data_IF_003103406834
#
_entry.id   IF_003103406834
#
_cell.length_a   1.000
_cell.length_b   1.000
_cell.length_c   1.000
_cell.angle_alpha   90.00
_cell.angle_beta   90.00
_cell.angle_gamma   90.00
#
_symmetry.space_group_name_H-M   'P 1'
#
loop_
_entity.id
_entity.type
_entity.pdbx_description
1 polymer ?
#
# COMPACT_ATOMS: atom_id res chain seq x y z
N UNK A 1 20.67 0.85 9.08
CA UNK A 1 19.90 1.53 8.89
C UNK A 1 18.21 1.48 8.65
N UNK A 2 17.51 1.54 9.29
CA UNK A 2 16.62 1.57 9.71
C UNK A 2 14.98 2.22 8.25
N UNK A 3 15.83 2.31 7.13
CA UNK A 3 14.84 2.99 6.43
C UNK A 3 13.72 2.25 5.84
N UNK A 4 12.78 3.00 5.44
CA UNK A 4 11.34 1.90 5.35
C UNK A 4 11.88 1.26 3.70
N UNK A 5 11.69 0.22 3.49
CA UNK A 5 11.52 -0.19 2.29
C UNK A 5 10.68 -0.12 1.01
N UNK A 6 9.21 0.28 1.58
CA UNK A 6 8.72 0.67 0.77
C UNK A 6 7.75 2.06 1.09
N UNK A 7 6.94 2.68 0.23
CA UNK A 7 6.92 3.82 0.65
C UNK A 7 5.57 4.31 -0.34
N UNK A 8 4.22 4.64 0.25
CA UNK A 8 3.48 5.13 -0.48
C UNK A 8 3.53 6.57 -0.74
N UNK A 9 3.10 7.26 -2.06
CA UNK A 9 2.75 8.45 -2.07
C UNK A 9 2.13 8.87 -2.72
N UNK A 10 0.70 10.13 -2.02
CA UNK A 10 -0.34 10.33 -2.31
C UNK A 10 -0.95 11.33 -1.94
N UNK A 11 -1.67 12.23 -2.53
CA UNK A 11 -2.12 13.83 -2.66
C UNK A 11 -3.96 13.94 -2.20
N UNK A 12 -3.86 14.30 -0.99
CA UNK A 12 -5.16 14.82 -0.38
C UNK A 12 -5.46 16.46 -0.20
N UNK A 13 -6.92 16.69 -1.22
CA UNK A 13 -7.68 18.42 -0.87
C UNK A 13 -7.27 18.15 0.88
N UNK A 14 -6.77 19.84 0.98
CA UNK A 14 -7.38 20.21 2.49
C UNK A 14 -8.69 20.91 2.36
N UNK A 15 -9.45 20.39 3.60
CA UNK A 15 -11.03 20.96 3.77
C UNK A 15 -11.09 22.86 4.21
N UNK A 16 -9.59 22.99 4.72
CA UNK A 16 -9.16 24.13 5.43
C UNK A 16 -9.90 25.62 4.20
N UNK A 17 -9.57 26.66 4.70
CA UNK A 17 -10.02 28.10 3.53
C UNK A 17 -8.91 27.96 2.89
N UNK A 18 -7.60 27.52 3.14
CA UNK A 18 -6.25 27.88 2.57
C UNK A 18 -6.12 26.57 1.54
N UNK A 19 -7.22 26.00 1.20
CA UNK A 19 -7.72 24.87 0.03
C UNK A 19 -6.16 24.59 -0.49
N UNK A 20 -5.28 24.41 -0.20
CA UNK A 20 -4.38 23.57 -0.61
C UNK A 20 -4.46 21.46 -1.19
N UNK A 21 -3.29 21.40 -1.38
CA UNK A 21 -2.95 19.89 -1.21
C UNK A 21 -2.46 19.48 0.14
N UNK A 22 -2.76 18.52 0.46
CA UNK A 22 -2.17 17.63 1.70
C UNK A 22 -0.91 16.82 0.60
N UNK A 23 0.38 16.99 0.62
CA UNK A 23 1.47 15.92 0.08
C UNK A 23 1.48 14.40 0.82
N UNK A 24 1.24 13.40 0.96
CA UNK A 24 1.30 12.74 2.16
C UNK A 24 2.70 11.80 1.52
N UNK A 25 3.68 11.38 2.41
CA UNK A 25 4.39 9.76 2.35
C UNK A 25 4.06 8.91 3.64
N UNK A 26 3.92 7.65 2.64
CA UNK A 26 3.79 6.73 4.16
C UNK A 26 4.83 5.59 4.00
N UNK A 27 5.02 5.20 5.24
CA UNK A 27 5.52 3.54 5.36
C UNK A 27 4.85 2.98 5.90
N UNK A 28 5.61 1.20 6.08
CA UNK A 28 4.80 0.17 6.54
C UNK A 28 5.52 -0.77 7.61
N UNK A 29 5.46 -0.99 8.69
CA UNK A 29 6.68 -1.93 9.19
C UNK A 29 5.93 -3.53 8.61
N UNK A 30 7.04 -3.86 9.62
CA UNK A 30 7.21 -5.57 9.18
C UNK A 30 5.94 -6.65 9.79
N UNK A 31 5.01 -5.71 10.12
CA UNK A 31 3.74 -6.35 10.45
C UNK A 31 2.55 -5.80 8.85
N UNK A 32 2.80 -4.89 8.33
CA UNK A 32 2.08 -4.07 7.71
C UNK A 32 1.08 -3.25 8.42
N UNK A 33 1.87 -2.59 9.44
CA UNK A 33 1.07 -1.32 10.03
C UNK A 33 1.63 -0.02 9.36
N UNK A 34 0.76 1.17 9.51
CA UNK A 34 0.71 2.29 8.37
C UNK A 34 0.94 3.04 9.17
N UNK A 35 2.22 4.11 8.77
CA UNK A 35 2.38 5.12 9.54
C UNK A 35 2.67 6.39 8.37
N UNK A 36 2.34 7.96 8.46
CA UNK A 36 2.97 8.80 7.71
C UNK A 36 4.60 8.95 8.33
N UNK A 37 5.52 9.27 7.30
CA UNK A 37 6.69 9.16 7.01
C UNK A 37 6.98 11.18 7.30
N UNK A 38 6.31 11.64 6.21
CA UNK A 38 6.33 12.86 5.94
C UNK A 38 5.29 13.31 5.28
N UNK A 39 5.30 14.81 5.34
CA UNK A 39 3.65 15.54 5.41
C UNK A 39 4.25 16.92 4.85
N UNK A 40 3.61 17.31 3.33
CA UNK A 40 3.98 18.58 2.80
C UNK A 40 2.30 19.54 2.73
N UNK A 41 2.67 20.12 2.57
CA UNK A 41 1.79 21.12 2.15
C UNK A 41 1.79 22.10 0.91
N UNK A 42 1.00 22.15 0.01
CA UNK A 42 1.20 22.56 -1.45
C UNK A 42 -0.21 23.14 -2.16
N UNK A 43 -0.11 24.59 -2.88
CA UNK A 43 -1.36 24.89 -3.55
C UNK A 43 -1.98 23.69 -4.27
N UNK A 44 -1.28 23.50 -4.85
CA UNK A 44 -2.00 22.32 -6.02
C UNK A 44 -1.15 21.27 -6.06
N UNK A 45 -1.14 20.40 -6.46
CA UNK A 45 -0.96 18.56 -7.18
C UNK A 45 -0.14 18.99 -8.69
N UNK A 46 0.84 19.44 -8.52
CA UNK A 46 1.79 19.96 -9.38
C UNK A 46 2.74 19.21 -9.36
N UNK A 47 3.18 19.19 -10.55
CA UNK A 47 5.08 18.74 -10.78
C UNK A 47 5.81 18.99 -10.29
N UNK A 48 5.89 20.68 -9.92
CA UNK A 48 7.06 21.40 -8.92
C UNK A 48 6.48 20.85 -7.65
N UNK A 49 5.55 20.91 -6.72
CA UNK A 49 5.05 20.24 -5.50
C UNK A 49 5.81 19.30 -5.46
N UNK A 50 5.40 18.07 -6.29
CA UNK A 50 5.87 16.64 -5.85
C UNK A 50 7.26 16.62 -5.81
N UNK A 51 8.09 17.36 -7.04
CA UNK A 51 9.34 17.67 -7.27
C UNK A 51 10.18 17.88 -5.68
N UNK A 52 9.39 19.00 -5.57
CA UNK A 52 9.62 19.60 -3.95
C UNK A 52 9.85 18.73 -3.02
N UNK A 53 8.39 17.65 -2.70
CA UNK A 53 8.18 17.18 -1.79
C UNK A 53 9.23 16.18 -1.54
N UNK A 54 9.52 15.21 -3.39
CA UNK A 54 10.12 13.76 -2.89
C UNK A 54 12.07 14.45 -2.72
N UNK A 55 12.17 15.17 -3.28
CA UNK A 55 13.57 16.03 -2.97
C UNK A 55 13.78 15.97 -1.78
N UNK A 56 13.00 16.55 -0.83
CA UNK A 56 13.00 16.74 0.69
C UNK A 56 13.23 15.43 1.55
N UNK A 57 11.61 14.55 1.39
CA UNK A 57 11.58 13.16 1.64
C UNK A 57 13.01 12.57 1.30
N UNK A 58 13.45 12.02 0.34
CA UNK A 58 14.71 11.35 -0.29
C UNK A 58 15.98 11.98 0.82
N UNK A 59 16.44 13.60 0.64
CA UNK A 59 17.44 13.74 1.71
C UNK A 59 17.19 13.53 2.77
N UNK A 60 15.65 13.64 3.23
CA UNK A 60 15.66 13.64 5.08
C UNK A 60 15.98 12.41 5.30
N UNK A 61 15.55 10.92 4.03
CA UNK A 61 15.70 9.72 4.81
C UNK A 61 16.40 9.01 4.59
N UNK A 62 17.99 10.10 3.99
CA UNK A 62 19.32 9.65 2.88
C UNK A 62 19.26 8.49 2.52
N UNK A 63 18.01 8.54 1.10
CA UNK A 63 17.66 7.07 0.45
C UNK A 63 17.59 7.14 -1.12
N UNK A 64 18.97 8.59 -1.37
CA UNK A 64 18.96 8.56 -2.58
C UNK A 64 19.79 7.17 -3.52
N UNK A 65 20.57 6.95 -2.72
CA UNK A 65 21.21 5.95 -3.73
C UNK A 65 20.54 4.65 -2.78
N UNK A 66 19.49 4.18 -2.26
CA UNK A 66 18.65 3.00 -1.76
C UNK A 66 17.89 2.63 -2.28
N UNK A 67 17.85 1.25 -2.55
CA UNK A 67 16.71 0.34 -3.17
C UNK A 67 15.78 0.57 -2.39
N UNK A 68 14.58 1.01 -3.41
CA UNK A 68 13.18 1.16 -2.21
C UNK A 68 11.90 1.39 -3.03
N UNK A 69 10.94 0.03 -2.56
CA UNK A 69 9.74 0.45 -3.66
C UNK A 69 8.91 1.59 -3.45
N UNK A 70 8.24 2.84 -4.47
CA UNK A 70 7.75 3.23 -4.33
C UNK A 70 6.34 3.29 -5.39
N UNK A 71 4.88 3.21 -4.11
CA UNK A 71 3.83 3.17 -4.69
C UNK A 71 2.93 4.37 -4.63
N UNK A 72 2.55 4.58 -6.19
CA UNK A 72 1.34 5.96 -6.21
C UNK A 72 0.56 5.70 -7.16
N UNK A 73 -0.36 6.64 -7.33
CA UNK A 73 -1.48 7.06 -8.82
C UNK A 73 -0.22 7.38 -9.85
N UNK A 74 -0.72 7.49 -10.67
CA UNK A 74 -0.50 7.27 -12.13
C UNK A 74 -0.10 9.35 -12.61
N UNK A 75 -0.08 10.06 -11.12
CA UNK A 75 0.64 11.34 -11.42
C UNK A 75 1.97 11.73 -11.62
N UNK A 76 2.00 12.70 -12.83
CA UNK A 76 3.27 12.89 -13.64
C UNK A 76 4.04 13.18 -13.17
N UNK A 77 3.45 14.37 -11.76
CA UNK A 77 4.29 14.92 -10.95
C UNK A 77 5.24 13.99 -9.90
N UNK A 78 4.65 13.03 -9.61
CA UNK A 78 5.28 11.84 -8.83
C UNK A 78 6.24 11.27 -9.84
N UNK A 79 6.01 10.92 -10.53
CA UNK A 79 6.85 10.07 -11.22
C UNK A 79 8.27 10.63 -12.00
N UNK A 80 8.12 12.00 -12.33
CA UNK A 80 8.85 13.18 -12.41
C UNK A 80 9.93 13.39 -10.95
N UNK A 81 9.14 13.58 -10.28
CA UNK A 81 9.93 13.40 -8.72
C UNK A 81 10.90 12.51 -8.24
N UNK A 82 10.58 10.96 -8.39
CA UNK A 82 10.67 9.69 -7.97
C UNK A 82 12.03 9.62 -9.16
N UNK A 83 11.51 9.18 -10.29
CA UNK A 83 12.63 9.25 -11.17
C UNK A 83 14.18 10.48 -10.96
N UNK A 84 13.85 11.66 -10.60
CA UNK A 84 14.85 12.52 -10.22
C UNK A 84 15.52 12.23 -8.81
N UNK A 85 15.08 12.00 -7.91
CA UNK A 85 15.21 11.74 -6.60
C UNK A 85 15.40 10.99 -5.94
N UNK A 86 15.36 9.81 -6.28
CA UNK A 86 15.19 8.29 -6.19
C UNK A 86 15.27 7.45 -6.88
N UNK A 87 16.54 7.70 -7.96
CA UNK A 87 17.15 7.12 -9.28
C UNK A 87 17.12 5.57 -9.11
N UNK A 88 17.35 4.88 -7.39
CA UNK A 88 17.41 3.64 -7.70
C UNK A 88 15.98 2.75 -7.06
N UNK A 89 14.69 3.32 -7.37
CA UNK A 89 13.82 3.34 -6.51
C UNK A 89 12.86 2.60 -7.43
N UNK A 90 12.36 1.45 -6.86
CA UNK A 90 11.20 0.58 -8.14
C UNK A 90 10.05 1.28 -8.04
N UNK A 91 9.15 1.89 -9.05
CA UNK A 91 8.08 2.53 -9.32
C UNK A 91 6.83 2.21 -9.54
N UNK A 92 6.20 1.77 -8.34
CA UNK A 92 4.84 0.87 -8.96
C UNK A 92 3.57 2.01 -8.80
N UNK A 93 3.14 1.51 -9.82
CA UNK A 93 1.32 2.22 -9.69
C UNK A 93 0.30 1.28 -9.18
N UNK A 94 -0.46 2.36 -8.34
CA UNK A 94 -1.58 1.80 -8.05
C UNK A 94 -2.50 0.91 -8.59
N UNK A 95 -2.94 -0.11 -8.35
CA UNK A 95 -3.88 -1.17 -9.66
C UNK A 95 -5.37 -0.83 -9.07
N UNK A 96 -5.53 0.23 -7.63
CA UNK A 96 -7.23 0.61 -7.66
C UNK A 96 -6.93 2.18 -8.50
N UNK A 97 -6.14 2.79 -8.63
CA UNK A 97 -6.29 3.94 -9.21
C UNK A 97 -5.98 3.08 -11.16
N UNK A 98 -5.55 2.41 -11.48
CA UNK A 98 -5.53 2.22 -12.07
C UNK A 98 -7.22 1.23 -13.03
N UNK A 99 -7.42 0.50 -11.86
CA UNK A 99 -8.58 0.00 -11.86
C UNK A 99 -9.78 1.43 -12.39
N UNK A 100 -9.73 1.61 -11.60
CA UNK A 100 -10.77 3.47 -11.23
C UNK A 100 -11.01 3.75 -12.93
N UNK A 101 -9.51 3.90 -13.62
CA UNK A 101 -8.95 4.77 -15.12
C UNK A 101 -10.13 3.64 -16.03
N UNK A 102 -9.72 2.53 -15.45
CA UNK A 102 -11.07 1.43 -16.70
C UNK A 102 -11.93 0.78 -16.24
N UNK A 103 -12.45 1.54 -15.22
CA UNK A 103 -14.38 1.88 -14.62
C UNK A 103 -14.97 2.31 -16.40
N UNK A 104 -14.36 3.14 -17.04
CA UNK A 104 -15.15 3.83 -18.08
C UNK A 104 -15.35 2.69 -19.46
N UNK A 105 -14.53 1.93 -19.52
CA UNK A 105 -14.85 0.35 -19.90
C UNK A 105 -15.54 -0.83 -19.85
N UNK A 106 -16.50 -0.49 -18.38
CA UNK A 106 -17.28 -1.36 -18.19
C UNK A 106 -16.82 -1.90 -16.82
N UNK A 107 -17.68 -2.47 -16.05
CA UNK A 107 -17.53 -3.26 -14.55
C UNK A 107 -16.32 -4.68 -14.61
N UNK A 108 -16.69 -5.50 -15.80
CA UNK A 108 -15.57 -6.37 -16.06
C UNK A 108 -14.75 -6.12 -16.60
N UNK A 109 -14.42 -5.41 -16.96
CA UNK A 109 -12.92 -5.15 -18.04
C UNK A 109 -12.47 -4.22 -16.85
N UNK A 110 -13.13 -3.71 -15.88
CA UNK A 110 -11.83 -2.96 -14.31
C UNK A 110 -11.53 -4.00 -13.81
N UNK A 111 -12.53 -5.24 -13.37
CA UNK A 111 -12.69 -6.02 -12.80
C UNK A 111 -10.90 -7.10 -12.52
N UNK A 112 -11.13 -7.59 -14.43
CA UNK A 112 -9.85 -8.01 -14.76
C UNK A 112 -8.62 -7.04 -14.67
N UNK A 113 -8.10 -6.02 -13.95
CA UNK A 113 -6.90 -5.17 -13.36
C UNK A 113 -6.63 -6.10 -12.35
N UNK A 114 -7.16 -6.51 -11.32
CA UNK A 114 -6.76 -7.12 -10.40
C UNK A 114 -6.00 -8.39 -10.61
N UNK A 115 -6.91 -9.24 -11.26
CA UNK A 115 -6.33 -10.58 -12.02
C UNK A 115 -5.14 -10.53 -13.09
N UNK A 116 -4.68 -9.59 -13.81
CA UNK A 116 -3.62 -9.04 -14.39
C UNK A 116 -2.38 -8.57 -13.27
N UNK A 117 -2.76 -7.75 -12.33
CA UNK A 117 -1.69 -7.17 -11.45
C UNK A 117 -1.62 -8.44 -10.53
N UNK A 118 -2.47 -9.08 -10.21
CA UNK A 118 -1.89 -10.11 -9.53
C UNK A 118 -0.57 -11.25 -10.34
N UNK A 119 -0.74 -11.32 -11.51
CA UNK A 119 -0.19 -12.43 -12.74
C UNK A 119 0.77 -12.71 -11.92
N UNK A 120 1.32 -14.04 -11.64
CA UNK A 120 3.05 -14.27 -11.46
C UNK A 120 3.61 -14.86 -12.12
N UNK A 121 3.18 -15.21 -13.76
CA UNK A 121 3.98 -15.54 -15.03
C UNK A 121 3.71 -14.60 -16.17
N UNK A 122 4.89 -15.08 -16.97
CA UNK A 122 3.89 -13.79 -17.99
C UNK A 122 3.43 -14.79 -19.09
N UNK A 123 3.34 -16.02 -18.99
CA UNK A 123 1.66 -16.74 -19.36
C UNK A 123 0.57 -16.51 -18.90
N UNK A 124 0.45 -16.27 -17.57
CA UNK A 124 -0.83 -15.54 -17.13
C UNK A 124 -1.00 -14.67 -17.49
N UNK A 125 -0.22 -13.82 -17.30
CA UNK A 125 -0.64 -12.22 -17.84
C UNK A 125 -0.76 -11.91 -19.32
N UNK A 126 -0.14 -13.15 -20.22
CA UNK A 126 -0.52 -12.97 -21.65
C UNK A 126 -2.16 -13.46 -22.25
N UNK A 127 -2.28 -14.92 -21.05
CA UNK A 127 -3.63 -15.19 -21.12
C UNK A 127 -4.82 -14.61 -20.46
N UNK A 128 -4.64 -13.56 -19.68
CA UNK A 128 -5.55 -12.73 -19.53
C UNK A 128 -5.74 -11.62 -20.17
N UNK A 129 -4.52 -11.19 -20.35
CA UNK A 129 -4.59 -9.77 -21.59
C UNK A 129 -5.38 -10.51 -22.30
N UNK A 130 -5.39 -11.33 -23.44
CA UNK A 130 -6.61 -11.77 -24.05
C UNK A 130 -7.45 -11.60 -24.34
N UNK A 131 -7.93 -12.56 -22.81
CA UNK A 131 -9.40 -12.58 -22.72
C UNK A 131 -9.44 -11.28 -22.01
N UNK A 132 -9.10 -10.49 -21.58
CA UNK A 132 -9.49 -9.19 -21.32
C UNK A 132 -9.96 -7.90 -23.05
N UNK A 133 -8.91 -8.75 -23.82
CA UNK A 133 -9.39 -8.52 -25.04
C UNK A 133 -10.68 -8.60 -26.12
N UNK A 134 -10.82 -9.70 -25.52
CA UNK A 134 -12.32 -10.47 -26.56
C UNK A 134 -13.35 -9.89 -25.08
N UNK A 135 -13.18 -9.35 -23.96
CA UNK A 135 -14.54 -8.39 -23.76
C UNK A 135 -14.23 -6.98 -23.83
N UNK A 136 -13.52 -6.19 -24.00
CA UNK A 136 -13.27 -5.00 -24.31
C UNK A 136 -11.77 -4.63 -25.15
N UNK A 137 -11.83 -4.36 -26.21
CA UNK A 137 -10.62 -3.94 -27.05
C UNK A 137 -9.94 -2.75 -27.12
N UNK A 138 -10.97 -1.73 -26.33
CA UNK A 138 -10.58 -0.41 -25.98
C UNK A 138 -9.95 -0.64 -24.51
N UNK A 139 -10.03 -1.42 -23.82
CA UNK A 139 -10.02 -1.60 -22.12
C UNK A 139 -8.36 -2.34 -22.70
N UNK A 140 -8.33 -3.10 -23.32
CA UNK A 140 -7.00 -3.84 -23.75
C UNK A 140 -6.00 -2.46 -24.16
N UNK A 141 -6.35 -2.13 -24.83
CA UNK A 141 -5.51 -1.06 -26.12
C UNK A 141 -4.73 0.04 -24.24
N UNK A 142 -5.93 0.48 -23.81
CA UNK A 142 -5.60 1.49 -23.04
C UNK A 142 -4.44 0.83 -21.69
N UNK A 143 -4.94 -0.45 -21.68
CA UNK A 143 -4.09 -0.82 -20.08
C UNK A 143 -2.41 -1.56 -20.87
N UNK A 144 -2.45 -1.50 -22.10
CA UNK A 144 -1.62 -2.17 -22.91
C UNK A 144 -0.50 -0.92 -22.99
N UNK A 145 -0.84 0.51 -22.67
CA UNK A 145 -0.35 1.55 -22.48
C UNK A 145 0.62 1.65 -21.54
N UNK A 146 0.03 0.80 -20.58
CA UNK A 146 1.31 1.09 -18.79
C UNK A 146 2.19 -0.10 -18.99
N UNK A 147 3.09 0.15 -18.55
CA UNK A 147 4.43 -0.58 -18.21
C UNK A 147 3.97 -1.63 -17.85
N UNK A 148 4.25 -2.62 -18.38
CA UNK A 148 3.82 -4.21 -17.04
C UNK A 148 4.60 -4.28 -15.62
N UNK A 149 5.36 -3.55 -16.07
CA UNK A 149 6.47 -3.78 -15.08
C UNK A 149 6.38 -2.85 -13.87
N UNK A 150 5.53 -1.71 -13.81
CA UNK A 150 5.21 -0.91 -12.83
C UNK A 150 4.02 -1.30 -12.41
N UNK A 151 3.06 -2.24 -12.44
CA UNK A 151 1.93 -2.81 -11.59
C UNK A 151 1.99 -4.51 -11.87
N UNK A 152 2.31 -5.31 -12.27
CA UNK A 152 2.28 -6.66 -12.74
C UNK A 152 3.34 -7.42 -11.89
N UNK A 153 2.86 -8.00 -10.38
CA UNK A 153 3.92 -8.49 -10.06
C UNK A 153 4.82 -9.77 -10.74
N UNK A 154 4.41 -10.55 -11.80
CA UNK A 154 5.40 -11.49 -12.77
C UNK A 154 6.65 -10.48 -12.79
N UNK A 155 6.47 -8.91 -13.09
CA UNK A 155 7.32 -8.22 -14.01
C UNK A 155 8.01 -7.27 -13.02
N UNK A 156 7.41 -6.69 -11.70
CA UNK A 156 8.07 -5.94 -10.95
C UNK A 156 9.46 -6.54 -10.46
N UNK A 157 10.21 -5.64 -9.84
CA UNK A 157 11.47 -5.83 -10.09
C UNK A 157 11.74 -6.00 -8.72
N UNK A 158 11.19 -5.70 -7.72
CA UNK A 158 11.41 -5.43 -6.19
C UNK A 158 10.47 -6.01 -5.27
N UNK A 159 10.25 -6.26 -4.09
CA UNK A 159 9.45 -6.80 -2.91
C UNK A 159 8.29 -5.55 -3.01
N UNK A 160 7.06 -5.92 -2.97
CA UNK A 160 6.06 -5.05 -2.59
C UNK A 160 5.05 -5.45 -1.51
N UNK A 161 6.05 -6.44 -0.47
CA UNK A 161 5.25 -6.67 0.71
C UNK A 161 4.15 -7.03 0.52
N UNK A 162 3.62 -7.87 -0.42
CA UNK A 162 1.97 -8.25 -0.60
C UNK A 162 1.34 -7.40 -1.33
N UNK A 163 1.37 -5.88 -1.38
CA UNK A 163 0.98 -4.21 -2.07
C UNK A 163 0.46 -4.48 -3.07
N UNK A 164 -0.49 -3.94 -4.00
CA UNK A 164 -0.85 -3.91 -4.81
C UNK A 164 -1.44 -2.30 -5.17
N UNK A 165 -2.00 -1.92 -4.30
CA UNK A 165 -2.16 -0.54 -4.47
C UNK A 165 -1.47 0.60 -2.98
N UNK A 166 -2.20 1.60 -3.26
CA UNK A 166 -2.06 3.02 -2.25
C UNK A 166 -2.60 3.38 -1.63
N UNK A 167 -3.62 1.95 -0.94
CA UNK A 167 -4.11 2.18 0.23
C UNK A 167 -3.56 2.41 1.72
N UNK A 168 -2.53 2.45 1.40
CA UNK A 168 -1.16 2.66 2.63
C UNK A 168 -1.47 3.76 2.76
N UNK A 169 -1.33 4.59 1.64
CA UNK A 169 -1.71 6.23 1.47
C UNK A 169 -2.88 6.76 1.99
N UNK A 170 -4.32 5.52 1.51
CA UNK A 170 -5.38 6.18 1.97
C UNK A 170 -5.67 5.91 3.37
N UNK A 171 -5.16 5.04 3.91
CA UNK A 171 -5.45 4.90 5.54
C UNK A 171 -4.84 6.12 6.09
N UNK A 172 -3.24 6.35 6.00
CA UNK A 172 -2.77 7.50 6.11
C UNK A 172 -3.64 9.01 6.23
N UNK A 173 -4.22 9.10 4.85
CA UNK A 173 -5.18 10.53 5.13
C UNK A 173 -6.83 10.14 5.43
N UNK A 174 -7.08 9.00 5.73
CA UNK A 174 -8.57 9.01 6.80
C UNK A 174 -8.03 9.35 8.05
N UNK A 175 -6.86 9.09 8.46
CA UNK A 175 -6.28 9.31 9.71
C UNK A 175 -5.88 10.91 10.67
N UNK A 176 -5.42 11.41 9.38
CA UNK A 176 -5.31 12.76 8.81
C UNK A 176 -7.09 13.47 8.81
N UNK A 177 -7.64 13.39 8.35
CA UNK A 177 -8.76 13.66 7.90
C UNK A 177 -9.80 14.57 8.53
N UNK A 178 -9.44 14.54 9.90
CA UNK A 178 -10.07 15.19 10.65
C UNK A 178 -9.24 16.67 11.28
N UNK A 179 -8.15 16.54 10.72
CA UNK A 179 -7.20 17.84 10.62
C UNK A 179 -6.97 18.63 9.64
N UNK A 180 -7.43 18.21 8.22
CA UNK A 180 -7.47 19.13 7.29
C UNK A 180 -8.43 20.13 7.05
N UNK A 181 -8.98 20.52 7.97
CA UNK A 181 -9.92 21.70 8.31
C UNK A 181 -9.21 22.72 8.92
N UNK A 182 -8.12 22.34 9.82
CA UNK A 182 -7.43 23.29 10.47
C UNK A 182 -6.66 23.88 9.20
N UNK A 183 -5.87 25.42 9.96
CA UNK A 183 -4.62 26.26 8.96
C UNK A 183 -3.61 24.95 8.88
N UNK A 184 -2.39 25.69 7.48
CA UNK A 184 -1.82 24.35 7.53
C UNK A 184 -0.43 24.17 8.73
N UNK A 185 0.20 25.41 9.53
CA UNK A 185 0.52 25.07 10.89
C UNK A 185 -0.51 24.13 11.73
N UNK A 186 -1.54 24.27 12.68
CA UNK A 186 -2.28 24.23 13.21
C UNK A 186 -2.34 22.73 12.81
N UNK A 187 -2.68 22.36 11.37
CA UNK A 187 -2.77 20.95 10.78
C UNK A 187 -1.64 20.33 11.20
N UNK A 188 -0.15 20.81 10.84
CA UNK A 188 1.49 20.02 10.82
C UNK A 188 0.88 19.44 12.73
N UNK A 189 0.93 20.50 13.58
CA UNK A 189 1.07 20.05 14.82
C UNK A 189 0.02 19.04 15.52
N UNK A 190 -0.98 19.35 15.32
CA UNK A 190 -1.97 17.89 15.15
C UNK A 190 -1.74 16.38 14.80
N UNK A 191 -1.20 16.74 13.30
CA UNK A 191 -1.20 15.47 13.01
C UNK A 191 0.53 14.54 13.26
N UNK A 192 1.18 15.65 13.42
CA UNK A 192 2.43 15.14 13.91
C UNK A 192 2.17 14.65 15.34
N UNK A 193 1.26 15.76 16.41
CA UNK A 193 0.83 14.57 17.98
C UNK A 193 0.66 13.87 17.64
N UNK A 194 -0.48 13.21 16.83
CA UNK A 194 -1.59 12.12 16.46
C UNK A 194 -0.39 10.95 16.34
N UNK A 195 0.95 11.40 14.83
CA UNK A 195 1.93 9.98 15.06
C UNK A 195 2.56 9.87 15.94
N UNK A 196 3.10 10.72 16.94
CA UNK A 196 4.13 10.67 17.98
C UNK A 196 3.11 9.73 19.01
N UNK A 197 2.39 9.69 18.88
CA UNK A 197 1.25 8.94 20.11
C UNK A 197 1.41 7.17 19.67
N UNK A 198 0.96 7.53 18.22
CA UNK A 198 0.91 6.14 17.67
C UNK A 198 2.24 5.52 17.83
N UNK A 199 3.05 6.37 17.64
CA UNK A 199 4.39 5.55 17.64
C UNK A 199 5.07 5.15 18.95
N UNK A 200 4.55 6.35 19.98
CA UNK A 200 4.88 5.73 21.78
C UNK A 200 4.03 4.46 21.90
N UNK A 201 2.67 4.21 21.25
CA UNK A 201 1.84 2.70 21.56
C UNK A 201 2.97 1.81 20.82
N UNK A 202 3.22 1.74 20.14
CA UNK A 202 3.56 0.96 19.50
C UNK A 202 5.11 0.25 20.44
N UNK A 203 5.93 1.70 19.92
CA UNK A 203 7.19 0.99 21.30
C UNK A 203 6.98 0.64 22.39
N UNK A 204 5.62 1.06 23.07
CA UNK A 204 5.46 0.32 24.41
C UNK A 204 4.93 -0.98 24.32
N UNK A 205 4.54 -1.21 23.37
CA UNK A 205 3.70 -2.77 22.79
C UNK A 205 5.40 -3.58 22.17
N UNK A 206 5.99 -3.58 21.61
CA UNK A 206 7.38 -3.96 21.28
C UNK A 206 8.03 -3.99 22.22
N UNK A 207 8.46 -3.15 23.54
CA UNK A 207 9.88 -3.21 24.14
C UNK A 207 9.59 -4.19 24.82
N UNK A 208 8.87 -5.57 25.31
CA UNK A 208 9.71 -6.78 25.76
C UNK A 208 9.65 -8.12 24.96
N UNK A 209 9.68 -7.90 23.71
CA UNK A 209 9.66 -9.19 23.39
C UNK A 209 11.02 -9.59 22.56
N UNK A 210 11.30 -10.89 22.55
CA UNK A 210 12.69 -11.12 21.84
C UNK A 210 12.68 -10.62 20.54
N UNK A 211 13.60 -9.94 20.62
CA UNK A 211 14.31 -9.51 19.35
C UNK A 211 14.10 -10.04 17.55
N UNK A 212 14.97 -11.57 18.16
CA UNK A 212 14.58 -12.55 17.12
C UNK A 212 13.49 -13.23 16.29
N UNK A 213 12.44 -12.53 17.57
CA UNK A 213 10.99 -13.59 17.15
C UNK A 213 10.69 -12.84 15.77
N UNK A 214 9.66 -13.30 15.28
CA UNK A 214 9.07 -13.30 13.85
C UNK A 214 7.64 -12.91 14.63
N UNK A 215 7.01 -11.83 14.12
CA UNK A 215 5.62 -11.77 14.47
C UNK A 215 4.60 -12.40 14.38
N UNK A 216 3.69 -12.52 15.40
CA UNK A 216 2.40 -13.17 15.37
C UNK A 216 1.33 -13.55 13.87
N UNK A 217 1.64 -12.85 13.49
CA UNK A 217 0.63 -12.36 11.99
C UNK A 217 1.44 -13.14 10.84
N UNK A 218 2.68 -12.87 10.96
CA UNK A 218 3.82 -13.42 10.27
C UNK A 218 3.60 -15.35 10.38
N UNK A 219 3.61 -15.23 11.27
CA UNK A 219 3.63 -16.51 12.02
C UNK A 219 2.26 -17.42 11.67
N UNK A 220 0.92 -16.46 11.73
CA UNK A 220 0.22 -17.89 11.49
C UNK A 220 -0.27 -17.42 9.60
N UNK A 221 0.51 -16.65 8.87
CA UNK A 221 0.70 -17.08 7.32
C UNK A 221 1.93 -18.30 6.87
N UNK A 222 2.92 -17.85 8.05
CA UNK A 222 3.57 -19.03 7.41
C UNK A 222 2.91 -20.45 8.04
N UNK A 223 2.26 -20.63 9.18
CA UNK A 223 1.41 -21.93 9.55
C UNK A 223 0.66 -22.37 8.52
N UNK A 224 -0.13 -21.29 7.65
CA UNK A 224 -0.83 -21.71 6.69
C UNK A 224 -0.17 -22.49 5.61
N UNK A 225 1.03 -21.52 5.07
CA UNK A 225 1.69 -22.03 4.12
C UNK A 225 2.76 -23.20 4.15
N UNK A 226 2.80 -23.44 5.79
CA UNK A 226 3.52 -24.82 6.06
C UNK A 226 2.70 -25.51 5.80
N UNK A 227 1.05 -25.96 5.89
CA UNK A 227 -0.05 -26.86 5.28
C UNK A 227 -0.06 -26.97 4.19
N UNK A 228 -0.13 -25.95 3.31
CA UNK A 228 -0.03 -26.10 2.00
C UNK A 228 1.36 -26.98 1.74
N UNK A 229 2.04 -26.52 2.24
CA UNK A 229 3.76 -26.66 1.41
C UNK A 229 3.53 -28.37 1.69
N UNK A 230 3.11 -29.27 2.79
CA UNK A 230 3.11 -30.10 3.14
C UNK A 230 2.47 -31.37 2.47
N UNK A 231 1.78 -31.23 1.55
CA UNK A 231 0.61 -31.64 0.37
C UNK A 231 1.67 -31.37 -0.77
N UNK A 232 2.88 -30.83 -0.76
CA UNK A 232 3.62 -30.82 -2.12
C UNK A 232 4.89 -31.40 -2.11
N UNK A 233 5.23 -32.19 -3.38
CA UNK A 233 5.92 -33.05 -3.85
C UNK A 233 7.32 -31.78 -4.01
N UNK A 234 8.72 -31.84 -3.02
CA UNK A 234 9.88 -30.73 -3.35
C UNK A 234 10.62 -31.61 -3.93
N UNK A 235 11.53 -31.49 -4.93
CA UNK A 235 12.55 -32.43 -5.51
C UNK A 235 14.03 -31.38 -5.09
N UNK A 236 15.17 -32.06 -4.62
CA UNK A 236 16.17 -30.97 -4.92
C UNK A 236 16.90 -30.98 -6.27
N UNK A 237 17.29 -30.05 -7.20
CA UNK A 237 17.71 -30.15 -8.21
C UNK A 237 19.36 -29.96 -7.94
N UNK A 238 19.97 -29.17 -7.56
CA UNK A 238 21.24 -28.65 -7.29
C UNK A 238 21.03 -28.04 -6.02
N UNK A 239 22.16 -27.88 -4.82
CA UNK A 239 22.51 -27.07 -4.22
C UNK A 239 21.36 -26.85 -3.10
N UNK A 240 21.18 -25.46 -3.33
CA UNK A 240 19.42 -24.95 -2.67
C UNK A 240 18.32 -24.97 -3.57
N UNK A 241 18.56 -25.41 -4.70
CA UNK A 241 17.16 -25.13 -6.04
C UNK A 241 16.49 -26.37 -5.90
N UNK A 242 15.14 -26.12 -6.06
CA UNK A 242 14.17 -27.17 -5.58
C UNK A 242 12.92 -27.20 -6.73
N UNK A 243 12.77 -28.24 -7.73
CA UNK A 243 11.70 -27.79 -7.90
C UNK A 243 10.45 -28.36 -7.21
N UNK A 244 9.42 -27.69 -6.97
CA UNK A 244 8.02 -28.12 -6.38
C UNK A 244 7.01 -28.34 -7.24
N UNK A 245 6.36 -30.02 -6.82
CA UNK A 245 5.45 -29.53 -7.56
C UNK A 245 3.83 -29.74 -6.62
N UNK A 246 3.01 -28.82 -7.35
CA UNK A 246 1.94 -28.16 -6.44
C UNK A 246 0.88 -28.97 -6.46
N UNK A 247 0.75 -29.99 -7.08
CA UNK A 247 -0.41 -31.19 -6.96
C UNK A 247 0.43 -32.33 -7.40
N UNK A 248 -0.14 -33.76 -6.67
CA UNK A 248 0.31 -34.60 -7.31
C UNK A 248 0.00 -35.41 -8.56
N UNK A 249 0.99 -35.55 -9.70
CA UNK A 249 0.55 -35.33 -11.08
C UNK A 249 -0.06 -34.41 -11.95
N UNK A 250 0.25 -33.38 -11.47
CA UNK A 250 0.43 -32.09 -11.84
C UNK A 250 1.90 -31.82 -12.56
N UNK A 251 1.52 -31.00 -14.01
CA UNK A 251 2.76 -30.53 -14.60
C UNK A 251 2.82 -29.53 -14.34
N UNK A 252 2.57 -28.86 -13.29
CA UNK A 252 2.75 -27.53 -12.44
C UNK A 252 3.57 -27.86 -11.93
N UNK A 253 5.31 -27.11 -12.30
CA UNK A 253 6.30 -26.81 -11.38
C UNK A 253 6.32 -25.16 -11.06
N UNK A 254 7.41 -25.78 -9.35
CA UNK A 254 7.55 -24.22 -9.59
C UNK A 254 9.04 -24.49 -8.75
N UNK A 255 9.88 -23.74 -9.14
CA UNK A 255 11.59 -23.64 -8.83
C UNK A 255 11.57 -22.77 -7.79
N UNK A 256 12.24 -23.10 -6.44
CA UNK A 256 12.82 -22.33 -5.44
C UNK A 256 13.89 -22.57 -5.14
N UNK A 257 14.30 -21.12 -5.25
CA UNK A 257 15.89 -21.36 -4.36
C UNK A 257 16.05 -20.65 -2.70
N UNK A 258 16.16 -20.95 -2.11
CA UNK A 258 16.08 -21.79 -0.58
C UNK A 258 17.01 -19.86 -0.48
N UNK A 259 18.43 -20.23 -0.70
CA UNK A 259 19.36 -19.33 -0.17
C UNK A 259 19.37 -17.71 -0.97
N UNK A 260 18.64 -17.58 -2.01
CA UNK A 260 18.46 -16.36 -2.90
C UNK A 260 17.33 -15.71 -2.50
N UNK A 261 16.35 -16.75 -1.26
CA UNK A 261 14.67 -16.83 -0.97
C UNK A 261 14.04 -16.06 -2.11
N UNK A 262 13.82 -16.79 -3.44
CA UNK A 262 13.14 -16.31 -4.28
C UNK A 262 12.01 -17.91 -4.62
N UNK A 263 11.04 -17.82 -5.57
CA UNK A 263 10.03 -18.95 -6.29
C UNK A 263 9.63 -18.17 -7.49
N UNK A 264 9.49 -19.05 -8.57
CA UNK A 264 8.93 -18.81 -9.59
C UNK A 264 7.24 -18.31 -9.39
N UNK A 265 6.47 -18.36 -8.65
CA UNK A 265 5.21 -18.08 -7.92
C UNK A 265 5.36 -16.71 -7.71
N UNK A 266 6.67 -15.63 -7.60
CA UNK A 266 7.04 -14.57 -6.72
C UNK A 266 6.33 -14.31 -5.67
N UNK A 267 5.95 -14.91 -4.49
CA UNK A 267 5.34 -14.69 -3.46
C UNK A 267 6.46 -14.68 -2.23
N UNK A 268 7.54 -15.62 -2.39
CA UNK A 268 8.26 -15.87 -1.22
C UNK A 268 9.23 -14.37 -1.56
N UNK A 269 9.64 -14.02 -2.79
CA UNK A 269 10.41 -12.62 -2.30
C UNK A 269 9.53 -11.55 -2.19
N UNK A 270 8.50 -11.64 -2.66
CA UNK A 270 7.66 -10.26 -2.40
C UNK A 270 7.03 -10.18 -0.99
N UNK A 271 6.91 -11.03 -0.07
CA UNK A 271 6.37 -11.06 0.71
C UNK A 271 7.32 -11.10 1.97
N UNK A 272 8.76 -11.50 1.60
CA UNK A 272 9.40 -11.46 2.66
C UNK A 272 9.75 -12.56 3.51
N UNK A 273 8.67 -14.00 3.35
CA UNK A 273 8.95 -14.70 4.37
C UNK A 273 7.83 -16.09 3.17
N UNK A 274 8.48 -17.18 3.70
CA UNK A 274 8.22 -18.61 2.60
C UNK A 274 6.88 -18.54 2.46
N UNK A 275 6.52 -18.38 0.65
CA UNK A 275 5.85 -19.00 0.21
C UNK A 275 5.33 -20.45 0.65
N UNK A 276 4.50 -21.19 0.17
CA UNK A 276 4.00 -22.80 0.58
C UNK A 276 5.14 -23.32 -0.31
N UNK A 277 5.14 -23.02 -1.53
CA UNK A 277 6.87 -23.98 -2.24
C UNK A 277 7.65 -23.48 -1.59
N UNK A 278 8.36 -22.91 -1.15
CA UNK A 278 9.66 -22.47 -0.37
C UNK A 278 9.26 -23.40 1.26
N UNK A 279 7.99 -23.73 1.86
CA UNK A 279 8.25 -23.96 3.22
C UNK A 279 7.76 -25.62 2.73
N UNK A 280 7.64 -26.34 1.35
CA UNK A 280 7.80 -27.56 0.80
C UNK A 280 9.08 -27.91 0.89
N UNK A 281 10.33 -26.90 -0.04
CA UNK A 281 11.43 -27.53 -0.01
C UNK A 281 11.95 -26.98 1.03
N UNK A 282 11.94 -26.26 1.90
CA UNK A 282 12.12 -26.04 3.52
C UNK A 282 12.33 -27.35 4.34
N UNK A 283 11.13 -28.41 4.61
CA UNK A 283 10.53 -29.28 4.94
C UNK A 283 11.56 -30.08 4.50
N UNK A 284 11.64 -30.61 3.32
CA UNK A 284 12.09 -31.86 2.72
C UNK A 284 14.09 -31.86 2.98
N UNK A 285 14.70 -30.41 3.43
CA UNK A 285 16.08 -30.45 3.56
C UNK A 285 16.33 -30.21 5.40
N UNK A 286 15.08 -29.99 5.97
CA UNK A 286 14.76 -30.06 7.48
C UNK A 286 15.61 -28.46 7.75
N UNK A 287 15.67 -27.23 7.25
CA UNK A 287 15.88 -26.05 6.91
C UNK A 287 14.61 -25.54 7.78
N UNK A 288 15.42 -24.93 9.10
CA UNK A 288 14.41 -24.10 9.80
C UNK A 288 13.99 -22.81 9.03
N UNK A 289 12.37 -23.08 8.41
CA UNK A 289 11.71 -22.10 7.94
C UNK A 289 11.91 -21.10 8.50
N UNK A 290 11.79 -20.68 9.56
CA UNK A 290 11.85 -18.84 10.30
C UNK A 290 12.98 -18.24 9.67
N UNK A 291 14.06 -18.71 9.32
CA UNK A 291 15.74 -18.56 9.10
C UNK A 291 15.11 -17.92 8.08
N UNK A 292 14.53 -18.20 7.07
CA UNK A 292 14.16 -18.09 5.84
C UNK A 292 12.95 -16.56 5.67
N UNK A 293 12.95 -15.84 6.77
CA UNK A 293 12.11 -14.66 6.83
C UNK A 293 13.19 -13.74 6.50
N UNK A 294 12.92 -12.39 5.96
CA UNK A 294 13.64 -11.23 6.35
C UNK A 294 13.95 -10.73 7.88
N UNK A 295 14.29 -9.69 8.05
CA UNK A 295 14.59 -9.18 9.13
C UNK A 295 13.80 -8.42 9.46
N UNK A 296 13.04 -7.93 8.85
CA UNK A 296 11.83 -6.43 8.91
C UNK A 296 10.75 -7.35 9.47
N UNK A 297 10.59 -8.57 9.16
CA UNK A 297 9.65 -9.38 10.12
C UNK A 297 9.80 -9.70 11.41
N UNK A 298 10.65 -9.04 12.22
CA UNK A 298 10.93 -9.45 13.17
C UNK A 298 10.61 -8.06 14.48
N UNK A 299 10.03 -8.58 15.28
CA UNK A 299 10.57 -7.93 16.73
C UNK A 299 11.32 -6.77 17.22
N UNK A 300 12.66 -7.27 17.01
CA UNK A 300 13.71 -6.11 16.81
C UNK A 300 13.73 -5.33 15.96
N UNK A 301 12.98 -5.56 14.46
CA UNK A 301 13.04 -4.42 13.53
C UNK A 301 11.96 -3.73 13.88
N UNK A 302 10.88 -3.89 14.08
CA UNK A 302 9.31 -3.22 14.53
C UNK A 302 10.34 -2.18 15.68
N UNK A 303 10.70 -2.61 16.93
CA UNK A 303 11.24 -1.74 17.73
C UNK A 303 12.16 -0.47 17.16
N UNK A 304 13.32 -1.41 16.33
CA UNK A 304 13.75 0.11 15.94
C UNK A 304 13.27 0.72 15.19
N UNK A 305 11.60 0.60 14.28
CA UNK A 305 11.25 1.78 13.66
C UNK A 305 10.68 2.31 14.10
N UNK A 306 10.27 1.76 15.86
CA UNK A 306 9.35 3.15 16.56
C UNK A 306 10.19 3.50 17.70
N UNK A 307 11.93 3.45 17.17
CA UNK A 307 12.30 4.13 18.89
C UNK A 307 12.76 5.50 18.47
N UNK A 308 12.55 6.45 17.49
CA UNK A 308 12.55 7.85 16.91
C UNK A 308 11.29 7.75 16.94
N UNK A 309 10.67 9.23 17.12
CA UNK A 309 9.18 10.47 16.66
C UNK A 309 9.61 11.19 15.83
N UNK A 310 8.69 11.82 15.68
CA UNK A 310 8.86 12.91 14.63
C UNK A 310 9.05 14.11 15.43
N UNK A 311 10.22 15.20 15.21
CA UNK A 311 10.41 16.48 15.93
C UNK A 311 8.66 16.96 15.71
N UNK A 312 8.94 17.27 17.01
CA UNK A 312 7.03 18.53 16.94
C UNK A 312 7.85 19.74 16.57
N UNK A 313 6.70 20.68 15.82
CA UNK A 313 7.11 21.57 15.61
C UNK A 313 6.81 23.08 16.82
N UNK A 314 8.23 23.42 16.81
CA UNK A 314 8.21 24.33 18.02
C UNK A 314 7.39 25.87 17.08
N UNK A 315 6.03 26.31 17.51
CA UNK A 315 5.28 26.90 17.28
C UNK A 315 5.77 28.62 17.46
N UNK A 316 6.44 29.05 18.17
CA UNK A 316 7.11 30.09 18.62
C UNK A 316 8.27 30.22 18.03
N UNK A 317 8.98 29.37 17.32
CA UNK A 317 9.75 29.23 16.70
C UNK A 317 9.90 29.64 15.40
N UNK A 318 8.26 29.31 14.93
CA UNK A 318 7.89 29.93 13.52
C UNK A 318 7.44 31.17 13.11
N UNK A 319 8.42 31.93 12.23
CA UNK A 319 8.48 33.24 12.20
C UNK A 319 6.83 33.03 11.36
N UNK A 320 5.85 34.10 11.61
CA UNK A 320 4.89 34.28 11.18
C UNK A 320 4.62 35.61 9.86
N UNK A 321 5.21 34.25 9.04
CA UNK A 321 4.64 35.38 7.58
C UNK A 321 2.94 35.24 7.54
N UNK A 322 3.06 36.47 7.06
CA UNK A 322 1.76 36.59 6.95
C UNK A 322 0.90 35.96 5.18
N UNK A 323 1.12 34.93 5.87
CA UNK A 323 -0.12 34.01 4.77
C UNK A 323 -1.33 34.94 4.63
N UNK A 324 -1.42 35.49 3.36
CA UNK A 324 -2.47 36.41 2.87
C UNK A 324 -3.47 35.08 2.53
N UNK A 325 -4.71 34.86 3.20
CA UNK A 325 -5.62 33.89 2.33
C UNK A 325 -5.66 34.06 0.80
N UNK A 326 -5.75 32.92 0.16
CA UNK A 326 -5.75 33.00 -1.32
C UNK A 326 -6.97 34.00 -1.48
N UNK A 327 -6.84 34.64 -2.48
CA UNK A 327 -7.90 35.39 -3.10
C UNK A 327 -9.26 34.25 -3.78
N UNK A 328 -9.89 33.64 -3.22
CA UNK A 328 -10.95 32.33 -3.43
C UNK A 328 -11.88 33.03 -4.46
N UNK A 329 -11.68 33.30 -5.42
CA UNK A 329 -13.39 33.47 -6.29
C UNK A 329 -13.74 32.02 -6.91
N UNK A 330 -14.79 31.71 -6.18
CA UNK A 330 -15.56 30.26 -6.50
C UNK A 330 -15.78 30.46 -7.52
N UNK A 331 -15.26 29.97 -8.55
CA UNK A 331 -15.81 29.46 -10.07
C UNK A 331 -16.62 29.00 -10.16
N UNK A 332 -17.93 28.78 -10.90
CA UNK A 332 -19.09 28.28 -11.10
C UNK A 332 -18.66 26.92 -11.62
N UNK A 333 -18.45 26.03 -10.55
CA UNK A 333 -18.08 24.70 -10.96
C UNK A 333 -19.23 23.73 -11.01
N UNK A 334 -19.13 22.64 -12.11
CA UNK A 334 -19.58 21.74 -12.23
C UNK A 334 -20.50 21.59 -10.57
N UNK A 335 -21.57 21.00 -10.44
CA UNK A 335 -22.92 20.08 -9.29
C UNK A 335 -22.07 18.77 -8.63
N UNK A 336 -21.73 19.10 -7.70
CA UNK A 336 -21.04 17.73 -6.64
C UNK A 336 -22.02 16.80 -7.16
N UNK A 337 -21.24 16.12 -7.93
CA UNK A 337 -21.49 14.59 -7.95
C UNK A 337 -22.27 13.73 -6.74
N UNK A 338 -22.97 13.31 -6.62
CA UNK A 338 -23.28 12.53 -5.55
C UNK A 338 -21.80 11.50 -6.17
N UNK A 339 -21.59 11.32 -4.13
CA UNK A 339 -20.52 9.82 -4.43
C UNK A 339 -21.15 8.45 -4.71
N UNK A 340 -21.17 8.27 -6.17
CA UNK A 340 -21.66 6.87 -6.66
C UNK A 340 -21.40 5.86 -5.65
N UNK A 341 -22.40 5.13 -4.71
CA UNK A 341 -21.69 3.79 -4.11
C UNK A 341 -21.29 3.16 -4.59
N UNK A 342 -20.45 1.78 -3.87
CA UNK A 342 -20.33 0.22 -4.58
C UNK A 342 -21.18 0.01 -4.55
N UNK A 343 -21.27 -1.27 -4.95
CA UNK A 343 -22.41 -2.28 -4.40
C UNK A 343 -22.40 -2.78 -2.97
N UNK A 344 -21.11 -2.95 -3.06
CA UNK A 344 -20.53 -3.75 -1.49
C UNK A 344 -21.11 -2.56 -0.13
N UNK A 345 -20.97 -1.06 -0.71
CA UNK A 345 -21.70 -0.51 0.43
C UNK A 345 -23.15 -0.46 0.37
N UNK A 346 -23.82 -0.87 -0.27
CA UNK A 346 -25.19 -0.71 -0.73
C UNK A 346 -25.61 -2.36 0.13
N UNK A 347 -24.82 -3.42 0.01
CA UNK A 347 -24.99 -4.30 0.61
C UNK A 347 -24.83 -4.53 2.09
N UNK A 348 -24.48 -3.43 2.63
CA UNK A 348 -24.03 -2.69 4.35
C UNK A 348 -24.95 -1.91 4.76
N UNK A 349 -26.25 -2.05 4.04
CA UNK A 349 -27.21 -0.87 4.19
C UNK A 349 -28.05 -1.80 5.49
N UNK A 350 -27.98 -1.30 6.65
CA UNK A 350 -28.70 -1.48 7.85
C UNK A 350 -29.92 -0.94 7.73
N UNK A 351 -31.03 -1.85 7.65
CA UNK A 351 -31.87 -0.96 7.89
C UNK A 351 -32.31 -0.79 9.02
N UNK A 352 -32.60 1.06 8.51
CA UNK A 352 -32.67 1.37 9.65
C UNK A 352 -34.46 1.72 10.36
N UNK A 353 -34.37 0.85 11.51
CA UNK A 353 -35.66 0.59 12.49
C UNK A 353 -35.48 2.00 13.10
N UNK A 354 -36.89 2.21 13.21
CA UNK A 354 -37.55 3.35 14.28
C UNK A 354 -37.10 2.37 15.71
N UNK A 355 -36.21 3.24 16.82
CA UNK A 355 -36.25 3.23 17.85
C UNK A 355 -37.37 2.85 18.80
N UNK A 356 -38.22 3.97 18.49
CA UNK A 356 -39.94 3.97 18.89
C UNK A 356 -40.28 2.89 19.05
N UNK A 357 -40.80 2.33 17.77
CA UNK A 357 -42.25 1.32 17.03
C UNK A 357 -41.14 0.40 16.83
N UNK A 358 -39.74 0.52 16.49
CA UNK A 358 -38.97 -0.79 16.23
C UNK A 358 -39.43 -1.22 14.64
N UNK A 359 -40.20 -0.78 13.68
CA UNK A 359 -40.64 -0.87 12.10
C UNK A 359 -39.50 0.22 11.49
N UNK A 360 -39.57 -0.67 10.40
CA UNK A 360 -38.48 0.38 9.04
C UNK A 360 -39.52 1.08 8.61
N UNK A 361 -38.65 2.21 7.99
CA UNK A 361 -38.95 3.13 7.09
C UNK A 361 -38.75 4.61 7.65
N UNK A 362 -38.87 4.74 8.78
CA UNK A 362 -39.03 5.82 9.43
C UNK A 362 -38.00 5.95 10.53
N UNK A 363 -37.75 7.17 11.58
CA UNK A 363 -37.01 7.27 12.74
C UNK A 363 -37.82 8.44 13.37
N UNK A 364 -37.51 8.32 15.13
CA UNK A 364 -38.00 8.53 16.14
C UNK A 364 -38.70 9.69 15.81
N UNK A 365 -38.50 10.60 14.88
CA UNK A 365 -38.66 12.05 15.09
C UNK A 365 -40.07 12.15 13.70
N UNK A 366 -40.05 11.14 12.85
CA UNK A 366 -41.26 10.99 12.21
C UNK A 366 -41.82 9.24 12.66
N UNK A 367 -41.88 8.70 13.16
CA UNK A 367 -42.75 7.89 13.94
C UNK A 367 -44.22 8.19 14.23
N UNK A 368 -45.02 7.65 13.52
CA UNK A 368 -46.82 7.89 13.70
C UNK A 368 -47.22 7.32 14.88
N UNK A 369 -46.42 6.37 15.88
CA UNK A 369 -46.62 6.14 17.08
C UNK A 369 -46.49 6.76 18.15
N UNK A 370 -45.90 8.11 17.96
CA UNK A 370 -45.23 9.11 18.94
C UNK A 370 -45.99 10.00 19.87
#
# INVERSE_FOLDING_TARGET
SHCPKMIALDGTYGTSAYKGVVLVATAMDGVGQIFPIALGFAPSESNESWRFFVRHLAGALNIQDTPVTVISDQCKGIDNGVSEFLPRAAHSYCAFHIRQNMAKHGKEAADFVWRIANANTLQQYNDLMAALKVISKAAHADLAKIPKEQWVRAFFPMPRYGHLTSNIAEFANAALKKFKKYPPLQFFVKAIRKINTAFAERREHYANGNPMVIVDTIMQDIATNIEAGIRMAARNVFGNVFDVQTELGSNSVRIVDLVARTCSCKMFQDLGYPCAHACAAALETRIDIMTLCIDERRIGALRAVYEMGIIPVDVESVQSMALLHPLFHRLPGRPKSKRIRSEAEDRYKRANFCSQCGKRGHNIRTCPDK
#
